data_IF_815256101699
#
_entry.id   IF_815256101699
#
_cell.length_a   1.000
_cell.length_b   1.000
_cell.length_c   1.000
_cell.angle_alpha   90.00
_cell.angle_beta   90.00
_cell.angle_gamma   90.00
#
_symmetry.space_group_name_H-M   'P 1'
#
loop_
_entity.id
_entity.type
_entity.pdbx_description
1 polymer ?
#
# COMPACT_ATOMS: atom_id res chain seq x y z
N UNK A 1 -47.11 -25.59 51.06
CA UNK A 1 -47.21 -25.02 50.20
C UNK A 1 -46.84 -23.92 49.71
N UNK A 2 -46.44 -22.56 50.39
CA UNK A 2 -45.91 -21.81 50.36
C UNK A 2 -44.08 -21.78 49.68
N UNK A 3 -43.10 -22.62 50.35
CA UNK A 3 -42.19 -23.15 50.12
C UNK A 3 -41.86 -23.91 48.82
N UNK A 4 -42.90 -24.11 48.41
CA UNK A 4 -42.84 -25.32 47.02
C UNK A 4 -43.31 -24.65 45.61
N UNK A 5 -43.67 -23.31 45.60
CA UNK A 5 -44.24 -22.55 44.64
C UNK A 5 -42.44 -21.72 44.71
N UNK A 6 -41.85 -21.34 45.35
CA UNK A 6 -40.02 -20.90 45.37
C UNK A 6 -39.46 -21.35 44.60
N UNK A 7 -39.70 -23.32 44.79
CA UNK A 7 -38.31 -23.94 44.14
C UNK A 7 -39.04 -24.08 42.46
N UNK A 8 -39.82 -24.19 42.11
CA UNK A 8 -40.44 -23.72 40.58
C UNK A 8 -40.09 -22.48 39.96
N UNK A 9 -40.09 -21.27 41.02
CA UNK A 9 -40.41 -20.19 40.50
C UNK A 9 -38.39 -19.84 39.83
N UNK A 10 -37.34 -20.67 40.87
CA UNK A 10 -35.62 -20.59 40.63
C UNK A 10 -35.76 -21.65 39.41
N UNK A 11 -36.19 -22.51 38.75
CA UNK A 11 -36.11 -23.62 37.82
C UNK A 11 -36.40 -23.04 36.32
N UNK A 12 -37.45 -22.20 36.47
CA UNK A 12 -37.32 -21.42 35.27
C UNK A 12 -36.27 -20.37 34.93
N UNK A 13 -35.88 -19.71 35.63
CA UNK A 13 -34.59 -19.27 35.23
C UNK A 13 -33.39 -20.05 35.02
N UNK A 14 -33.29 -21.40 34.89
CA UNK A 14 -32.18 -21.92 34.04
C UNK A 14 -32.53 -22.62 33.21
N UNK A 15 -33.93 -22.04 32.51
CA UNK A 15 -33.85 -22.47 30.73
C UNK A 15 -33.45 -21.67 29.78
N UNK A 16 -32.48 -22.59 29.56
CA UNK A 16 -32.05 -22.38 27.88
C UNK A 16 -32.27 -20.91 27.77
N UNK A 17 -31.13 -20.27 27.94
CA UNK A 17 -30.09 -19.15 27.48
C UNK A 17 -29.06 -20.07 26.01
N UNK A 18 -29.57 -20.53 25.43
CA UNK A 18 -28.83 -21.36 24.43
C UNK A 18 -28.06 -20.36 23.83
N UNK A 19 -26.94 -19.66 24.10
CA UNK A 19 -25.90 -19.48 23.01
C UNK A 19 -25.92 -19.76 21.74
N UNK A 20 -26.34 -19.20 21.02
CA UNK A 20 -26.53 -19.19 19.61
C UNK A 20 -24.98 -19.09 19.49
N UNK A 21 -24.01 -19.67 19.48
CA UNK A 21 -23.05 -19.48 18.83
C UNK A 21 -23.17 -19.22 17.54
N UNK A 22 -23.72 -17.88 17.43
CA UNK A 22 -23.27 -17.34 15.83
C UNK A 22 -21.64 -17.58 15.67
N UNK A 23 -22.03 -18.78 14.97
CA UNK A 23 -20.45 -19.46 14.32
C UNK A 23 -20.60 -17.91 13.27
N UNK A 24 -19.69 -17.10 13.58
CA UNK A 24 -19.61 -15.85 12.54
C UNK A 24 -18.99 -16.76 11.53
N UNK A 25 -19.62 -16.76 10.50
CA UNK A 25 -18.89 -17.32 9.23
C UNK A 25 -17.34 -16.99 8.73
N UNK A 26 -16.60 -17.46 8.99
CA UNK A 26 -15.22 -17.11 8.13
C UNK A 26 -14.19 -15.33 8.55
N UNK A 27 -14.00 -15.47 9.95
CA UNK A 27 -13.51 -14.16 10.75
C UNK A 27 -12.22 -14.27 9.83
N UNK A 28 -12.38 -13.92 8.33
CA UNK A 28 -11.69 -12.63 7.70
C UNK A 28 -10.71 -12.12 8.66
N UNK A 29 -9.93 -12.14 9.24
CA UNK A 29 -9.49 -10.93 10.12
C UNK A 29 -9.16 -9.90 9.52
N UNK A 30 -9.71 -8.65 9.29
CA UNK A 30 -10.15 -7.53 8.61
C UNK A 30 -8.04 -7.09 8.66
N UNK A 31 -8.03 -7.33 7.13
CA UNK A 31 -6.33 -6.81 6.76
C UNK A 31 -6.37 -5.05 7.13
N UNK A 32 -5.80 -4.45 8.00
CA UNK A 32 -6.03 -3.35 8.40
C UNK A 32 -4.65 -2.28 7.86
N UNK A 33 -3.24 -3.27 7.06
CA UNK A 33 -2.84 -2.63 6.10
C UNK A 33 -2.73 -2.19 4.96
N UNK A 34 -3.97 -3.35 4.07
CA UNK A 34 -4.10 -3.63 2.71
C UNK A 34 -5.32 -2.29 2.85
N UNK A 35 -6.03 -1.95 3.64
CA UNK A 35 -7.03 -1.07 3.76
C UNK A 35 -6.30 -0.08 3.65
N UNK A 36 -5.40 0.58 4.53
CA UNK A 36 -4.23 1.71 4.14
C UNK A 36 -3.78 1.98 3.19
N UNK A 37 -3.47 1.16 2.80
CA UNK A 37 -2.99 1.46 1.45
C UNK A 37 -3.47 0.92 -0.08
N UNK A 38 -4.38 0.42 -0.05
CA UNK A 38 -5.37 0.16 -1.52
C UNK A 38 -6.01 1.45 -1.59
N UNK A 39 -6.46 2.06 -2.70
CA UNK A 39 -7.62 3.04 -3.31
C UNK A 39 -8.68 2.20 -2.89
N UNK A 40 -9.92 3.21 -2.66
CA UNK A 40 -11.54 2.89 -2.72
C UNK A 40 -11.74 1.63 -3.44
N UNK A 41 -12.59 0.74 -3.70
CA UNK A 41 -12.85 -0.56 -4.06
C UNK A 41 -13.55 -0.27 -5.37
N UNK A 42 -13.79 0.93 -5.98
CA UNK A 42 -14.17 1.60 -7.14
C UNK A 42 -13.09 1.78 -8.17
N UNK A 43 -11.93 1.59 -7.83
CA UNK A 43 -10.87 0.97 -8.87
C UNK A 43 -10.25 0.16 -8.84
N UNK A 44 -9.83 0.10 -10.31
CA UNK A 44 -9.90 -1.54 -10.39
C UNK A 44 -8.89 -2.24 -9.70
N UNK A 45 -8.41 -3.17 -9.16
CA UNK A 45 -7.65 -4.40 -8.88
C UNK A 45 -7.38 -5.31 -9.69
N UNK A 46 -5.94 -5.38 -9.77
CA UNK A 46 -4.76 -6.20 -10.91
C UNK A 46 -3.98 -7.12 -10.30
N UNK A 47 -3.90 -8.32 -10.29
CA UNK A 47 -3.00 -9.75 -10.23
C UNK A 47 -2.48 -9.59 -10.96
N UNK A 48 -1.19 -8.96 -11.05
CA UNK A 48 0.06 -8.72 -11.91
C UNK A 48 1.29 -9.25 -10.76
N UNK A 49 2.15 -10.14 -11.67
CA UNK A 49 3.55 -10.37 -10.86
C UNK A 49 4.55 -8.91 -10.83
N UNK A 50 5.08 -8.78 -9.12
CA UNK A 50 5.24 -7.66 -8.85
C UNK A 50 7.05 -8.04 -9.39
N UNK A 51 7.65 -7.05 -9.71
CA UNK A 51 8.91 -7.21 -10.28
C UNK A 51 9.54 -7.84 -10.97
N UNK A 52 8.46 -8.21 -12.37
CA UNK A 52 8.69 -8.59 -13.73
C UNK A 52 9.37 -7.88 -14.87
N UNK A 53 9.98 -8.18 -15.61
CA UNK A 53 10.33 -6.85 -16.70
C UNK A 53 9.90 -5.80 -17.25
N UNK A 54 10.16 -4.75 -16.51
CA UNK A 54 9.35 -3.48 -17.00
C UNK A 54 8.52 -3.76 -18.51
N UNK A 55 9.35 -4.58 -19.61
CA UNK A 55 8.51 -4.13 -21.23
C UNK A 55 7.05 -5.51 -20.99
N UNK A 56 7.42 -6.54 -19.99
CA UNK A 56 6.33 -7.38 -19.69
C UNK A 56 5.31 -6.68 -18.62
N UNK A 57 5.48 -5.95 -18.28
CA UNK A 57 4.62 -5.22 -16.90
C UNK A 57 4.20 -4.15 -17.58
N UNK A 58 4.09 -3.28 -18.33
CA UNK A 58 3.73 -2.26 -19.35
C UNK A 58 3.18 -3.05 -20.21
N UNK A 59 3.18 -3.70 -20.75
CA UNK A 59 2.45 -4.15 -22.13
C UNK A 59 1.09 -5.17 -21.54
N UNK A 60 1.09 -5.63 -20.26
CA UNK A 60 0.05 -6.28 -19.55
C UNK A 60 -0.75 -4.70 -18.67
N UNK A 61 0.04 -4.17 -17.87
CA UNK A 61 -0.91 -2.83 -17.90
C UNK A 61 -1.51 -2.10 -18.63
N UNK A 62 -0.96 -1.77 -19.87
CA UNK A 62 -1.54 -0.95 -20.95
C UNK A 62 -2.70 -2.23 -21.70
N UNK A 63 -2.80 -2.86 -21.62
CA UNK A 63 -3.90 -4.00 -21.87
C UNK A 63 -4.93 -3.68 -21.20
N UNK A 64 -4.51 -3.92 -19.62
CA UNK A 64 -5.92 -4.18 -18.82
C UNK A 64 -6.57 -2.74 -18.48
N UNK A 65 -5.40 -1.85 -17.81
CA UNK A 65 -6.18 -0.32 -17.68
C UNK A 65 -6.60 0.60 -18.68
N UNK A 66 -5.48 0.51 -19.73
CA UNK A 66 -5.44 1.78 -21.09
C UNK A 66 -5.76 0.98 -22.70
N UNK A 67 -6.54 0.43 -22.73
CA UNK A 67 -6.83 -0.39 -24.54
C UNK A 67 -6.99 0.45 -25.53
N UNK A 68 -7.41 1.35 -25.06
CA UNK A 68 -7.99 2.52 -26.06
C UNK A 68 -6.94 3.33 -26.19
N UNK A 69 -5.47 3.46 -25.64
CA UNK A 69 -4.08 3.52 -26.13
C UNK A 69 -4.17 4.99 -25.87
N UNK A 70 -4.60 6.26 -25.30
CA UNK A 70 -4.01 7.33 -24.40
C UNK A 70 -5.15 7.61 -23.26
N UNK A 71 -4.38 7.52 -22.22
CA UNK A 71 -4.56 7.91 -21.35
C UNK A 71 -3.25 8.65 -20.52
N UNK A 72 -3.17 9.88 -19.70
CA UNK A 72 -2.04 10.39 -19.35
C UNK A 72 -1.52 9.43 -18.05
N UNK A 73 -2.99 9.11 -16.72
CA UNK A 73 -2.32 8.53 -15.95
C UNK A 73 -3.84 7.66 -15.26
N UNK A 74 -3.49 6.37 -14.90
CA UNK A 74 -4.46 5.50 -14.51
C UNK A 74 -4.28 5.34 -12.98
N UNK A 75 -5.31 4.73 -12.21
CA UNK A 75 -5.16 4.19 -10.70
C UNK A 75 -5.40 3.18 -10.49
N UNK A 76 -4.94 2.41 -10.14
CA UNK A 76 -5.76 1.11 -9.65
C UNK A 76 -5.13 0.57 -8.21
N UNK A 77 -5.43 -0.82 -7.96
CA UNK A 77 -5.00 -1.34 -6.89
C UNK A 77 -3.91 -2.62 -7.53
N UNK A 78 -2.57 -2.76 -7.12
CA UNK A 78 -1.73 -4.17 -7.11
C UNK A 78 -1.97 -4.93 -6.24
N UNK A 79 -1.97 -6.12 -6.35
CA UNK A 79 -2.25 -7.73 -5.50
C UNK A 79 -0.68 -7.71 -5.89
N UNK A 80 0.14 -7.69 -4.35
CA UNK A 80 1.61 -8.07 -4.25
C UNK A 80 1.42 -9.45 -3.44
N UNK A 81 1.42 -10.67 -3.27
CA UNK A 81 1.09 -11.48 -2.36
C UNK A 81 0.03 -11.45 -1.54
N UNK A 82 -0.21 -11.16 -0.24
CA UNK A 82 -1.60 -11.13 0.24
C UNK A 82 -1.58 -9.48 0.64
N UNK A 83 -0.86 -9.02 -0.19
CA UNK A 83 -1.23 -7.26 0.38
C UNK A 83 -2.05 -6.68 -1.45
N UNK A 84 -2.75 -5.59 -0.58
CA UNK A 84 -3.28 -4.87 -1.69
C UNK A 84 -2.79 -3.43 -1.38
N UNK A 85 -1.97 -2.76 -2.77
CA UNK A 85 -1.17 -1.72 -2.59
C UNK A 85 -1.65 -0.84 -3.81
N UNK A 86 -2.37 0.30 -3.36
CA UNK A 86 -2.41 1.75 -4.21
C UNK A 86 -1.34 1.96 -5.23
N UNK A 87 -1.82 1.94 -6.68
CA UNK A 87 -0.48 2.09 -7.39
C UNK A 87 -1.37 3.25 -8.60
N UNK A 88 -0.18 3.63 -9.01
CA UNK A 88 -0.49 4.44 -10.87
C UNK A 88 0.75 3.85 -11.47
N UNK A 89 0.32 4.76 -12.42
CA UNK A 89 0.47 3.99 -14.11
C UNK A 89 0.43 5.77 -14.72
N UNK A 90 1.78 6.10 -15.34
CA UNK A 90 1.65 7.25 -15.93
C UNK A 90 2.65 7.21 -17.12
N UNK A 91 1.69 7.69 -18.74
CA UNK A 91 2.21 7.15 -19.58
C UNK A 91 1.69 8.42 -20.41
N UNK A 92 2.85 9.41 -20.45
CA UNK A 92 2.54 9.94 -21.46
C UNK A 92 2.35 10.22 -23.08
N UNK A 93 1.32 11.16 -23.12
CA UNK A 93 0.49 10.93 -24.51
C UNK A 93 1.37 12.30 -25.12
N UNK A 94 2.53 12.02 -26.08
CA UNK A 94 3.14 13.25 -26.47
C UNK A 94 3.00 14.52 -26.23
N UNK A 95 2.53 14.47 -24.53
CA UNK A 95 2.99 16.09 -24.19
C UNK A 95 4.45 15.51 -23.35
N UNK A 96 5.56 16.33 -23.50
CA UNK A 96 6.20 16.67 -22.55
C UNK A 96 6.30 16.84 -21.42
N UNK A 97 6.52 15.93 -20.27
CA UNK A 97 6.09 15.94 -18.89
C UNK A 97 7.03 17.20 -18.16
N UNK A 98 6.70 18.08 -17.98
CA UNK A 98 7.46 19.07 -17.32
C UNK A 98 8.32 18.94 -15.80
N UNK A 99 9.53 18.68 -15.99
CA UNK A 99 10.12 18.02 -14.47
C UNK A 99 9.64 19.31 -13.62
N UNK A 100 8.91 19.62 -12.53
CA UNK A 100 8.16 20.18 -11.90
C UNK A 100 7.70 19.87 -10.80
N UNK A 101 8.51 19.42 -9.40
CA UNK A 101 8.38 19.25 -8.00
C UNK A 101 8.34 17.52 -8.12
N UNK A 102 9.68 17.43 -7.52
CA UNK A 102 9.91 15.73 -7.08
C UNK A 102 8.93 15.33 -6.14
N UNK A 103 8.17 14.79 -6.33
CA UNK A 103 6.70 14.05 -5.90
C UNK A 103 6.90 12.34 -5.68
N UNK A 104 7.99 11.59 -5.99
CA UNK A 104 8.23 10.48 -5.63
C UNK A 104 9.39 10.29 -5.31
N UNK A 105 9.58 9.10 -4.65
CA UNK A 105 10.95 8.36 -4.07
C UNK A 105 11.12 8.09 -5.15
N UNK A 106 12.55 8.13 -5.85
CA UNK A 106 13.36 7.05 -6.58
C UNK A 106 14.21 6.38 -5.52
N UNK A 107 14.38 4.91 -6.41
CA UNK A 107 15.21 3.40 -5.52
C UNK A 107 15.44 3.15 -6.50
N UNK A 108 16.84 3.25 -6.80
CA UNK A 108 17.76 2.68 -7.56
C UNK A 108 18.25 0.75 -6.97
N UNK A 109 18.09 -0.23 -7.43
CA UNK A 109 18.75 -1.15 -7.71
C UNK A 109 20.04 -2.01 -8.65
N UNK A 110 21.04 -1.98 -8.12
CA UNK A 110 21.77 -1.92 -9.24
C UNK A 110 22.08 -3.72 -9.39
N UNK A 111 23.05 -4.13 -10.71
CA UNK A 111 23.46 -5.12 -10.85
C UNK A 111 24.13 -6.42 -9.70
N UNK A 112 24.73 -5.54 -8.75
CA UNK A 112 25.63 -5.97 -7.36
C UNK A 112 24.43 -6.18 -6.54
N UNK A 113 23.17 -5.67 -6.85
CA UNK A 113 22.48 -5.95 -5.33
C UNK A 113 22.46 -4.64 -4.54
N UNK A 114 22.93 -3.76 -4.66
CA UNK A 114 23.12 -2.05 -4.17
C UNK A 114 22.05 -1.45 -4.11
N UNK A 115 21.16 -0.95 -3.41
CA UNK A 115 20.01 -0.49 -3.08
C UNK A 115 20.84 1.07 -3.07
N UNK A 116 19.93 2.12 -3.76
CA UNK A 116 20.32 3.71 -4.01
C UNK A 116 18.95 3.99 -4.00
N UNK A 117 18.52 5.10 -2.42
CA UNK A 117 17.60 5.86 -2.12
C UNK A 117 17.89 7.56 -2.59
N UNK A 118 16.97 7.78 -3.69
CA UNK A 118 17.64 9.84 -4.18
C UNK A 118 18.44 9.33 -4.00
N UNK A 119 19.49 9.01 -5.12
CA UNK A 119 21.19 8.64 -5.44
C UNK A 119 22.12 8.56 -4.54
N UNK A 120 21.64 8.41 -3.02
CA UNK A 120 22.14 7.80 -1.78
C UNK A 120 22.08 6.45 -1.64
N UNK A 121 23.69 5.71 -1.49
CA UNK A 121 23.59 4.61 -1.53
C UNK A 121 23.17 4.26 -0.11
N UNK A 122 22.50 2.65 0.12
CA UNK A 122 22.19 2.32 1.37
C UNK A 122 23.01 1.45 2.15
N UNK A 123 23.61 1.74 2.89
CA UNK A 123 24.95 1.01 3.34
C UNK A 123 24.39 -0.71 4.36
N UNK A 124 23.59 -0.54 5.08
CA UNK A 124 23.01 -1.91 5.70
C UNK A 124 21.21 -1.64 5.80
N UNK A 125 20.98 -1.93 6.35
CA UNK A 125 19.23 -2.79 6.65
C UNK A 125 18.91 -1.62 7.64
N UNK A 126 19.71 -1.00 8.08
CA UNK A 126 18.79 0.06 9.38
C UNK A 126 19.63 1.96 8.86
N UNK A 127 20.21 2.01 7.38
CA UNK A 127 20.29 2.54 6.94
C UNK A 127 19.12 3.19 6.33
N UNK A 128 18.95 1.69 5.54
CA UNK A 128 17.45 1.90 4.80
C UNK A 128 16.73 1.79 5.31
N UNK A 129 15.76 1.40 6.74
CA UNK A 129 14.74 2.00 7.60
C UNK A 129 14.98 3.21 7.66
N UNK A 130 16.14 3.75 8.33
CA UNK A 130 15.98 5.04 8.93
C UNK A 130 15.92 6.02 7.78
N UNK A 131 16.31 5.94 6.08
CA UNK A 131 16.16 6.78 5.38
C UNK A 131 14.69 6.90 4.65
N UNK A 132 13.78 5.83 5.08
CA UNK A 132 12.54 5.32 4.78
C UNK A 132 11.65 5.56 5.88
N UNK A 133 12.27 5.83 6.92
CA UNK A 133 11.34 6.24 8.32
C UNK A 133 11.31 7.92 7.44
N UNK A 134 12.06 8.64 7.93
CA UNK A 134 12.13 10.08 7.26
C UNK A 134 11.44 10.33 6.19
N UNK A 135 11.90 9.76 5.17
CA UNK A 135 10.89 9.93 3.59
C UNK A 135 9.38 9.66 4.40
N UNK A 136 8.78 9.10 5.08
CA UNK A 136 7.76 9.05 5.36
C UNK A 136 7.15 9.51 5.85
N UNK A 137 7.87 9.97 7.40
CA UNK A 137 7.78 11.32 8.31
C UNK A 137 7.66 12.54 7.45
N UNK A 138 8.88 12.94 6.78
CA UNK A 138 8.71 14.36 5.96
C UNK A 138 7.66 14.60 5.10
N UNK A 139 6.37 15.82 5.36
CA UNK A 139 5.74 16.22 4.73
C UNK A 139 5.51 17.47 3.59
N UNK A 140 6.76 17.77 3.47
CA UNK A 140 7.75 18.60 2.38
C UNK A 140 8.29 18.23 1.41
N UNK A 141 9.56 17.42 1.51
CA UNK A 141 10.04 16.75 0.15
C UNK A 141 9.44 16.06 -0.38
N UNK A 142 8.84 14.99 0.17
CA UNK A 142 8.30 13.68 -0.61
C UNK A 142 6.72 13.90 -0.32
N UNK A 143 5.67 14.52 0.10
CA UNK A 143 4.22 14.43 -0.03
C UNK A 143 3.63 15.77 -0.41
N UNK A 144 3.51 15.36 -1.96
CA UNK A 144 2.54 16.22 -2.24
C UNK A 144 0.62 16.35 -2.29
N UNK A 145 0.33 16.53 -1.25
CA UNK A 145 -0.96 15.98 -0.94
C UNK A 145 -1.34 15.38 -0.13
N UNK A 146 -0.25 15.00 0.92
CA UNK A 146 -0.16 13.98 1.76
C UNK A 146 0.28 12.60 0.64
N UNK A 147 0.79 12.83 -0.58
CA UNK A 147 0.95 11.11 -1.27
C UNK A 147 2.10 11.09 -1.13
N UNK A 148 2.98 10.36 -1.34
CA UNK A 148 3.89 9.39 -1.46
C UNK A 148 3.99 8.43 -2.71
N UNK A 149 4.62 9.11 -3.84
CA UNK A 149 5.28 7.94 -4.75
C UNK A 149 6.21 7.49 -4.54
N UNK A 150 6.25 6.10 -5.02
CA UNK A 150 7.44 4.91 -4.72
C UNK A 150 7.53 4.67 -6.33
N UNK A 151 8.86 4.84 -6.87
CA UNK A 151 9.29 4.42 -8.24
C UNK A 151 10.72 3.34 -7.93
N UNK A 152 10.28 2.22 -7.94
CA UNK A 152 11.59 1.30 -7.83
C UNK A 152 11.95 0.82 -9.18
N UNK A 153 13.00 1.25 -9.46
CA UNK A 153 13.59 1.03 -10.53
C UNK A 153 15.02 -0.37 -10.50
N UNK A 154 15.08 -1.00 -10.94
CA UNK A 154 15.87 -2.50 -11.04
C UNK A 154 16.67 -2.75 -12.38
N UNK A 155 17.93 -2.80 -12.22
CA UNK A 155 18.84 -3.51 -13.12
C UNK A 155 18.22 -5.21 -13.33
N UNK A 156 18.18 -5.34 -14.62
CA UNK A 156 17.20 -6.63 -15.07
C UNK A 156 18.39 -8.16 -14.60
N UNK A 157 19.23 -7.86 -13.82
CA UNK A 157 20.42 -8.99 -13.60
C UNK A 157 19.91 -8.76 -11.71
N UNK A 158 19.81 -8.03 -11.34
CA UNK A 158 19.94 -7.97 -9.92
C UNK A 158 18.73 -8.90 -9.28
N UNK A 159 19.52 -8.86 -7.85
CA UNK A 159 18.28 -10.34 -7.18
C UNK A 159 16.75 -9.48 -6.75
N UNK A 160 15.86 -10.47 -7.16
CA UNK A 160 14.46 -9.80 -7.12
C UNK A 160 14.47 -9.61 -5.91
N UNK A 161 14.90 -10.22 -5.07
CA UNK A 161 14.71 -10.32 -3.47
C UNK A 161 15.06 -8.97 -2.66
N UNK A 162 15.57 -8.18 -3.46
CA UNK A 162 16.01 -6.50 -3.00
C UNK A 162 14.67 -5.97 -3.33
N UNK A 163 13.98 -5.90 -4.60
CA UNK A 163 12.96 -4.54 -4.55
C UNK A 163 11.61 -5.51 -3.61
N UNK A 164 11.63 -7.23 -3.10
CA UNK A 164 10.68 -6.86 -2.04
C UNK A 164 11.72 -6.58 -1.02
N UNK A 165 12.61 -6.96 -0.56
CA UNK A 165 13.09 -6.11 0.71
C UNK A 165 12.84 -4.60 1.08
N UNK A 166 13.26 -3.95 -0.76
CA UNK A 166 12.74 -2.72 -0.36
C UNK A 166 10.82 -2.26 -0.18
N UNK A 167 10.48 -2.64 -0.50
CA UNK A 167 8.95 -2.98 -0.51
C UNK A 167 8.54 -3.09 1.09
N UNK A 168 9.00 -4.21 1.89
CA UNK A 168 8.49 -4.75 3.12
C UNK A 168 9.11 -3.35 3.94
N UNK A 169 9.92 -2.93 4.12
CA UNK A 169 10.37 -2.18 4.71
C UNK A 169 9.81 -0.63 4.32
N UNK A 170 9.45 -0.13 3.63
CA UNK A 170 8.24 0.65 3.41
C UNK A 170 6.95 0.57 4.17
N UNK A 171 6.57 -0.70 3.76
CA UNK A 171 5.11 -1.27 4.63
C UNK A 171 5.37 -1.61 5.70
N UNK A 172 6.51 -1.55 6.50
CA UNK A 172 6.86 -1.69 7.81
C UNK A 172 7.00 0.19 8.75
N UNK A 173 7.89 0.82 8.01
CA UNK A 173 7.87 2.46 8.29
C UNK A 173 6.37 3.36 8.03
N UNK A 174 6.02 2.49 7.41
CA UNK A 174 4.47 2.85 7.27
C UNK A 174 3.55 2.85 8.13
N UNK A 175 3.14 1.46 8.06
CA UNK A 175 2.51 0.91 9.52
C UNK A 175 2.75 1.50 10.94
N UNK A 176 4.07 2.01 11.28
CA UNK A 176 4.46 2.06 12.10
C UNK A 176 4.26 3.42 12.40
N UNK A 177 4.45 4.70 11.48
CA UNK A 177 4.02 6.05 11.28
C UNK A 177 2.63 6.02 11.40
N UNK A 178 1.68 5.06 11.04
CA UNK A 178 -0.08 5.05 11.03
C UNK A 178 0.13 5.03 12.20
N UNK A 179 0.42 3.88 12.91
CA UNK A 179 0.33 3.33 14.64
C UNK A 179 0.34 4.77 15.43
N UNK A 180 1.98 5.20 14.96
CA UNK A 180 1.60 6.91 15.97
C UNK A 180 0.91 7.54 16.11
N UNK A 181 0.32 8.05 14.86
CA UNK A 181 -0.73 8.73 14.33
C UNK A 181 -2.40 8.36 15.11
N UNK A 182 -2.33 7.15 14.85
CA UNK A 182 -3.36 6.17 15.62
C UNK A 182 -3.42 6.73 17.06
N UNK A 183 -2.18 5.94 17.84
CA UNK A 183 -2.48 6.19 19.08
C UNK A 183 -2.31 7.83 19.66
N UNK A 184 -1.84 8.88 19.13
CA UNK A 184 -1.48 10.33 19.17
C UNK A 184 -3.29 10.60 18.94
N UNK A 185 -3.63 10.44 17.93
CA UNK A 185 -5.26 10.54 17.94
C UNK A 185 -6.34 10.41 18.64
N UNK A 186 -6.29 8.95 18.87
CA UNK A 186 -7.06 7.85 19.27
C UNK A 186 -7.00 6.97 20.90
N UNK A 187 -6.23 7.08 20.86
CA UNK A 187 -5.19 6.54 21.96
C UNK A 187 -5.92 4.60 21.92
N UNK A 188 -5.33 4.27 20.94
CA UNK A 188 -5.67 3.08 20.12
C UNK A 188 -4.73 2.47 19.00
N UNK A 189 -4.42 1.49 18.93
CA UNK A 189 -3.36 0.83 17.92
C UNK A 189 -4.43 0.60 16.85
N UNK A 190 -3.39 0.87 15.35
CA UNK A 190 -4.84 0.69 14.26
C UNK A 190 -5.67 -0.67 14.11
N UNK A 191 -4.92 -1.61 14.97
CA UNK A 191 -5.95 -2.88 14.85
C UNK A 191 -7.07 -2.78 15.34
N UNK A 192 -7.11 -1.62 16.31
CA UNK A 192 -8.14 -1.64 17.30
C UNK A 192 -9.01 -0.13 16.71
N UNK A 193 -8.89 0.35 15.55
CA UNK A 193 -9.45 1.69 15.31
C UNK A 193 -10.65 1.15 14.39
N UNK A 194 -11.81 1.57 14.26
CA UNK A 194 -12.91 1.53 13.55
C UNK A 194 -12.84 2.17 12.30
N UNK A 195 -13.85 1.63 11.24
CA UNK A 195 -13.71 2.07 9.54
C UNK A 195 -13.57 3.52 9.71
N UNK A 196 -14.46 4.39 10.20
CA UNK A 196 -14.40 6.09 10.47
C UNK A 196 -13.16 6.49 10.58
N UNK A 197 -12.74 5.67 11.91
CA UNK A 197 -10.95 5.96 12.13
C UNK A 197 -10.25 5.76 11.27
N UNK A 198 -10.34 4.85 10.85
CA UNK A 198 -9.53 4.06 9.45
C UNK A 198 -9.12 5.39 8.33
N UNK A 199 -10.69 5.59 8.05
CA UNK A 199 -10.40 6.77 7.17
C UNK A 199 -10.33 8.21 7.17
N UNK A 200 -10.13 8.39 8.74
CA UNK A 200 -9.74 9.55 8.89
C UNK A 200 -7.96 9.54 8.78
N UNK A 201 -7.26 8.85 9.47
CA UNK A 201 -5.74 8.45 9.21
C UNK A 201 -5.50 8.39 7.80
N UNK A 202 -6.18 7.91 6.89
CA UNK A 202 -5.39 7.26 5.88
C UNK A 202 -5.56 8.30 4.84
N UNK A 203 -6.09 9.84 5.22
CA UNK A 203 -5.84 10.93 5.06
C UNK A 203 -4.71 11.84 5.17
N UNK A 204 -4.25 11.12 6.52
CA UNK A 204 -2.79 12.05 6.55
C UNK A 204 -1.79 11.35 6.03
N UNK A 205 -1.51 10.51 4.87
CA UNK A 205 -0.39 9.64 3.67
C UNK A 205 -1.46 8.84 3.44
N UNK A 206 -0.72 8.60 2.07
CA UNK A 206 -0.78 7.54 1.30
C UNK A 206 0.37 7.42 0.54
N UNK A 207 0.57 5.79 0.56
CA UNK A 207 1.19 5.45 -0.23
C UNK A 207 1.26 5.08 -1.65
N UNK A 208 1.92 5.19 -2.53
CA UNK A 208 1.13 4.75 -4.02
C UNK A 208 2.31 4.69 -4.65
N UNK A 209 2.98 2.94 -5.51
CA UNK A 209 3.59 2.48 -6.38
C UNK A 209 3.20 3.27 -7.96
N UNK A 210 3.94 3.87 -8.07
CA UNK A 210 4.07 4.77 -9.35
C UNK A 210 5.26 3.89 -10.60
N UNK A 211 4.40 3.39 -11.23
CA UNK A 211 5.04 3.15 -13.04
C UNK A 211 4.93 4.20 -14.13
N UNK A 212 6.27 4.37 -14.55
CA UNK A 212 6.52 5.42 -15.36
C UNK A 212 6.75 5.13 -16.32
N UNK A 213 5.95 4.54 -17.68
CA UNK A 213 6.30 4.18 -18.82
C UNK A 213 6.77 5.58 -19.66
N UNK A 214 7.69 6.35 -19.91
CA UNK A 214 8.32 7.23 -21.03
C UNK A 214 8.54 6.57 -21.98
N UNK A 215 8.13 7.16 -23.30
CA UNK A 215 8.69 6.54 -24.26
C UNK A 215 10.24 6.71 -24.91
N UNK A 216 10.99 6.09 -25.05
CA UNK A 216 12.14 5.58 -25.34
C UNK A 216 12.41 7.24 -26.45
N UNK A 217 13.32 8.24 -25.83
CA UNK A 217 13.35 9.35 -26.83
C UNK A 217 13.58 9.04 -27.93
N UNK A 218 12.71 9.20 -28.99
CA UNK A 218 13.00 9.11 -30.52
C UNK A 218 14.57 9.76 -30.83
N UNK A 219 15.35 9.04 -31.39
CA UNK A 219 16.40 9.88 -31.98
C UNK A 219 16.06 11.24 -33.07
N UNK A 220 16.53 12.54 -32.95
CA UNK A 220 16.13 13.64 -33.67
C UNK A 220 16.24 12.95 -35.06
N UNK A 221 15.05 13.46 -35.65
CA UNK A 221 14.86 12.68 -37.55
C UNK A 221 15.87 14.63 -37.74
N UNK A 222 17.25 13.70 -38.30
CA UNK A 222 17.96 14.25 -39.66
C UNK A 222 17.79 14.71 -40.67
#
# INVERSE_FOLDING_TARGET
>A
MRKLLLLLALITFLSCKQEKKTILENNTLFDYTSYLLSHPDTVPSLDIEFDQPDSLFFVQLNEKLMPDGCETSKVFNLKIDSLTFAARLQQPCGVPIFEGIKMNVEILINRDGQIFIEQEVVNDISDLLLKIENIIKDKHEYAYNNRTGLIIIRDKKADLSQSKLVLKSFLASYNKHMDSIALDRFEKHLKHLSLKQLDEIKKERILILEYWNYPIPKPPRV
#
